data_IF_473790948376
#
_entry.id   IF_473790948376
#
_cell.length_a   1.000
_cell.length_b   1.000
_cell.length_c   1.000
_cell.angle_alpha   90.00
_cell.angle_beta   90.00
_cell.angle_gamma   90.00
#
_symmetry.space_group_name_H-M   'P 1'
#
loop_
_entity.id
_entity.type
_entity.pdbx_description
1 polymer ?
#
# COMPACT_ATOMS: atom_id res chain seq x y z
N UNK A 1 6.31 -2.96 -22.51
CA UNK A 1 4.98 -2.38 -21.91
C UNK A 1 4.49 -1.26 -22.73
N UNK A 2 3.66 -0.64 -22.62
CA UNK A 2 3.03 0.48 -23.27
C UNK A 2 3.52 1.70 -22.20
N UNK A 3 4.06 2.79 -22.49
CA UNK A 3 4.26 3.93 -21.61
C UNK A 3 4.14 5.36 -21.16
N UNK A 4 3.20 5.65 -20.80
CA UNK A 4 2.63 6.60 -20.96
C UNK A 4 3.40 8.03 -19.98
N UNK A 5 3.98 7.55 -19.30
CA UNK A 5 4.90 8.70 -18.05
C UNK A 5 5.79 8.97 -18.67
N UNK A 6 6.29 10.13 -17.61
CA UNK A 6 7.34 10.87 -18.06
C UNK A 6 8.80 10.44 -17.33
N UNK A 7 9.54 10.29 -18.72
CA UNK A 7 11.03 9.90 -18.97
C UNK A 7 11.98 10.14 -17.78
N UNK A 8 11.56 11.66 -17.39
CA UNK A 8 12.24 11.85 -15.97
C UNK A 8 12.33 10.99 -14.77
N UNK A 9 10.61 10.85 -14.45
CA UNK A 9 10.51 9.59 -13.25
C UNK A 9 10.89 8.46 -13.59
N UNK A 10 11.08 8.41 -15.28
CA UNK A 10 11.80 6.66 -15.34
C UNK A 10 12.88 6.11 -15.27
N UNK A 11 14.17 7.57 -15.60
CA UNK A 11 15.27 6.97 -15.16
C UNK A 11 15.42 7.14 -13.64
N UNK A 12 14.42 8.07 -12.84
CA UNK A 12 14.56 8.03 -11.76
C UNK A 12 14.59 6.38 -10.82
N UNK A 13 13.41 6.03 -11.43
CA UNK A 13 12.88 4.80 -11.24
C UNK A 13 14.01 3.47 -11.24
N UNK A 14 14.64 3.54 -12.77
CA UNK A 14 15.72 2.76 -13.15
C UNK A 14 16.68 3.27 -12.17
N UNK A 15 17.48 4.27 -11.30
CA UNK A 15 18.19 4.18 -10.94
C UNK A 15 18.11 3.65 -9.72
N UNK A 16 16.52 3.68 -8.55
CA UNK A 16 16.41 2.61 -7.87
C UNK A 16 16.46 1.48 -7.66
N UNK A 17 15.75 1.05 -9.27
CA UNK A 17 15.44 -0.12 -9.17
C UNK A 17 17.11 -0.92 -9.36
N UNK A 18 18.04 -0.84 -10.03
CA UNK A 18 19.56 -1.07 -10.27
C UNK A 18 19.97 -0.83 -9.42
N UNK A 19 20.06 0.16 -8.10
CA UNK A 19 20.66 0.03 -6.75
C UNK A 19 19.80 -1.07 -5.88
N UNK A 20 18.61 -1.75 -6.28
CA UNK A 20 17.92 -2.68 -5.14
C UNK A 20 18.55 -3.77 -5.90
N UNK A 21 18.57 -4.15 -7.32
CA UNK A 21 19.39 -4.63 -7.72
C UNK A 21 21.06 -5.48 -7.43
N UNK A 22 21.59 -4.30 -7.54
CA UNK A 22 23.57 -4.29 -6.74
C UNK A 22 23.40 -4.67 -5.75
N UNK A 23 22.77 -4.60 -4.64
CA UNK A 23 21.96 -4.94 -3.28
C UNK A 23 21.65 -6.05 -2.58
N UNK A 24 21.02 -7.16 -3.54
CA UNK A 24 20.48 -8.74 -4.00
C UNK A 24 19.35 -8.51 -3.74
N UNK A 25 18.57 -7.32 -4.24
CA UNK A 25 16.66 -7.43 -4.56
C UNK A 25 16.43 -7.54 -6.05
N UNK A 26 16.16 -8.41 -5.95
CA UNK A 26 15.74 -8.95 -7.60
C UNK A 26 14.35 -7.80 -7.76
N UNK A 27 14.65 -7.04 -8.88
CA UNK A 27 13.64 -5.70 -9.69
C UNK A 27 13.56 -6.34 -10.66
N UNK A 28 12.09 -5.49 -11.35
CA UNK A 28 11.80 -5.92 -12.82
C UNK A 28 12.45 -4.43 -13.55
N UNK A 29 14.00 -4.17 -13.28
CA UNK A 29 14.20 -3.09 -13.87
C UNK A 29 14.48 -2.97 -15.55
N UNK A 30 14.76 -1.99 -15.93
CA UNK A 30 14.23 -1.80 -17.71
C UNK A 30 15.27 -1.98 -18.12
N UNK A 31 15.32 -2.53 -19.15
CA UNK A 31 16.20 -2.36 -20.23
C UNK A 31 16.49 -0.93 -21.35
N UNK A 32 17.65 -1.08 -21.28
CA UNK A 32 17.99 0.26 -22.37
C UNK A 32 18.12 -0.53 -24.11
N UNK A 33 17.64 0.38 -24.38
CA UNK A 33 17.21 -0.08 -26.67
C UNK A 33 18.84 0.28 -27.08
N UNK A 34 19.09 0.01 -28.15
CA UNK A 34 20.23 0.19 -29.40
C UNK A 34 20.64 1.74 -28.93
N UNK A 35 20.10 2.63 -28.59
CA UNK A 35 19.94 4.33 -28.26
C UNK A 35 20.48 4.57 -26.94
N UNK A 36 20.38 4.12 -26.06
CA UNK A 36 20.52 3.76 -24.80
C UNK A 36 19.27 4.35 -23.92
N UNK A 37 18.54 4.00 -24.48
CA UNK A 37 16.56 5.01 -23.81
C UNK A 37 16.11 3.81 -23.57
N UNK A 38 15.32 4.07 -22.37
CA UNK A 38 14.47 3.17 -21.56
C UNK A 38 13.36 2.66 -22.47
N UNK A 39 12.81 3.64 -23.28
CA UNK A 39 11.70 3.65 -24.11
C UNK A 39 12.43 4.06 -25.56
N UNK A 40 11.41 3.32 -26.02
CA UNK A 40 10.99 3.05 -27.42
C UNK A 40 9.99 3.11 -28.49
N UNK A 41 10.12 3.65 -29.03
CA UNK A 41 8.69 3.96 -30.31
C UNK A 41 8.51 2.81 -31.25
N UNK A 42 7.48 2.57 -31.57
CA UNK A 42 6.85 1.85 -32.92
C UNK A 42 6.77 3.00 -33.64
N UNK A 43 6.42 2.17 -34.91
CA UNK A 43 6.21 3.33 -36.72
C UNK A 43 5.36 4.23 -36.25
N UNK A 44 4.00 4.02 -35.06
CA UNK A 44 2.97 5.12 -35.03
C UNK A 44 3.46 5.51 -33.99
N UNK A 45 4.84 5.92 -33.53
CA UNK A 45 4.74 6.65 -32.27
C UNK A 45 4.74 6.53 -31.19
N UNK A 46 3.51 5.25 -30.53
CA UNK A 46 3.73 5.02 -29.31
C UNK A 46 4.91 4.30 -28.98
N UNK A 47 4.95 4.68 -27.72
CA UNK A 47 5.93 4.67 -26.80
C UNK A 47 5.93 3.31 -25.88
N UNK A 48 6.95 2.68 -25.39
CA UNK A 48 7.24 1.45 -24.96
C UNK A 48 8.32 1.31 -24.37
N UNK A 49 8.36 0.03 -22.93
CA UNK A 49 9.26 0.06 -22.28
C UNK A 49 9.75 -1.50 -22.08
N UNK A 50 10.84 -1.70 -21.95
CA UNK A 50 11.11 -3.17 -22.12
C UNK A 50 11.64 -3.39 -20.25
N UNK A 51 11.57 -4.67 -19.53
CA UNK A 51 11.75 -4.42 -18.14
C UNK A 51 12.27 -6.44 -17.99
N UNK A 52 12.86 -6.02 -17.37
CA UNK A 52 14.09 -8.02 -16.96
C UNK A 52 12.51 -8.45 -16.40
N UNK A 53 12.12 -9.72 -16.95
CA UNK A 53 10.93 -10.78 -16.53
C UNK A 53 12.12 -11.98 -15.76
N UNK A 54 11.06 -12.22 -14.31
CA UNK A 54 11.81 -13.26 -13.63
C UNK A 54 10.46 -14.44 -14.00
N UNK A 55 10.87 -15.63 -13.87
CA UNK A 55 10.37 -16.53 -13.47
C UNK A 55 9.95 -17.59 -11.81
N UNK A 56 8.73 -17.03 -11.40
CA UNK A 56 8.38 -17.37 -10.91
C UNK A 56 6.91 -17.31 -10.34
N UNK A 57 6.39 -17.73 -8.69
CA UNK A 57 4.78 -17.43 -8.24
C UNK A 57 4.66 -16.65 -7.68
N UNK A 58 3.23 -15.87 -8.18
CA UNK A 58 3.04 -15.02 -7.01
C UNK A 58 2.88 -15.21 -5.88
N UNK A 59 3.26 -14.17 -4.57
CA UNK A 59 3.32 -15.24 -3.03
C UNK A 59 1.98 -15.72 -2.90
N UNK A 60 1.42 -16.79 -2.30
CA UNK A 60 0.67 -17.75 -2.04
C UNK A 60 -0.45 -17.06 -0.46
N UNK A 61 -1.31 -16.23 -0.82
CA UNK A 61 -1.90 -16.20 0.46
C UNK A 61 -2.16 -16.64 1.30
N UNK A 62 -2.42 -18.21 0.94
CA UNK A 62 -2.54 -19.34 1.81
C UNK A 62 -1.76 -19.99 2.48
N UNK A 63 0.13 -19.65 2.17
CA UNK A 63 1.10 -19.96 2.50
C UNK A 63 1.54 -18.68 3.76
N UNK A 64 1.60 -19.17 4.77
CA UNK A 64 2.31 -18.60 6.17
C UNK A 64 3.90 -18.05 5.96
N UNK A 65 4.65 -19.18 5.36
CA UNK A 65 5.91 -18.68 4.70
C UNK A 65 5.87 -17.78 3.81
N UNK A 66 5.27 -17.79 2.82
CA UNK A 66 5.57 -16.77 1.66
C UNK A 66 4.87 -15.51 1.85
N UNK A 67 4.20 -15.45 3.23
CA UNK A 67 3.60 -14.16 3.38
C UNK A 67 4.69 -13.55 4.26
N UNK A 68 5.35 -14.21 5.16
CA UNK A 68 6.26 -13.91 5.85
C UNK A 68 7.83 -13.80 5.27
N UNK A 69 7.80 -14.44 3.76
CA UNK A 69 8.95 -14.28 3.19
C UNK A 69 8.85 -12.73 2.63
N UNK A 70 7.65 -12.63 2.27
CA UNK A 70 7.20 -11.08 1.39
C UNK A 70 7.44 -10.20 2.26
N UNK A 71 7.27 -10.10 3.75
CA UNK A 71 7.28 -9.21 4.88
C UNK A 71 8.65 -8.79 4.97
N UNK A 72 9.80 -9.67 5.39
CA UNK A 72 11.36 -9.68 5.20
C UNK A 72 11.35 -9.45 3.87
N UNK A 73 11.02 -9.87 2.74
CA UNK A 73 11.71 -9.05 1.91
C UNK A 73 11.33 -7.54 1.40
N UNK A 74 9.73 -7.39 1.88
CA UNK A 74 9.41 -5.52 2.33
C UNK A 74 10.33 -4.56 3.15
N UNK A 75 11.08 -5.21 4.35
CA UNK A 75 11.95 -4.83 4.83
C UNK A 75 12.99 -4.27 4.33
N UNK A 76 13.68 -5.47 4.10
CA UNK A 76 15.24 -5.01 3.41
C UNK A 76 14.98 -4.16 2.01
N UNK A 77 13.75 -4.62 1.60
CA UNK A 77 13.46 -3.03 0.44
C UNK A 77 13.63 -1.69 0.75
N UNK A 78 13.08 -1.52 2.07
CA UNK A 78 12.37 -0.44 2.74
C UNK A 78 13.93 -0.12 3.28
N UNK A 79 15.11 -0.87 3.92
CA UNK A 79 16.44 0.09 3.91
C UNK A 79 17.23 0.40 2.86
N UNK A 80 16.54 0.31 1.29
CA UNK A 80 17.66 0.33 0.30
C UNK A 80 16.69 1.86 -0.53
N UNK A 81 15.59 1.51 -0.17
CA UNK A 81 14.73 2.61 -1.07
C UNK A 81 14.46 3.79 -0.27
N UNK A 82 15.96 4.51 -0.07
CA UNK A 82 15.77 6.00 -0.20
C UNK A 82 16.45 6.89 -1.30
N UNK A 83 15.67 8.07 -1.71
CA UNK A 83 16.55 9.15 -2.39
C UNK A 83 16.71 10.12 -2.15
N UNK A 84 17.07 11.12 -2.48
CA UNK A 84 17.30 12.51 -2.37
C UNK A 84 15.62 12.61 -2.34
N UNK A 85 15.38 13.97 -1.61
CA UNK A 85 14.15 14.30 -1.70
C UNK A 85 14.43 15.49 -3.12
N UNK A 86 13.08 15.16 -3.83
CA UNK A 86 12.97 16.13 -4.89
C UNK A 86 11.68 17.39 -5.10
N UNK A 87 12.05 18.50 -4.63
CA UNK A 87 11.23 19.53 -4.69
C UNK A 87 9.98 19.25 -5.32
N UNK A 88 10.34 18.85 -6.06
CA UNK A 88 8.73 18.72 -7.42
C UNK A 88 8.02 17.56 -6.76
N UNK A 89 8.07 16.63 -6.20
CA UNK A 89 7.67 15.83 -5.98
C UNK A 89 6.61 16.23 -4.13
N UNK A 90 7.32 17.08 -3.58
CA UNK A 90 7.03 17.58 -2.06
C UNK A 90 5.60 17.75 -2.54
N UNK A 91 4.97 18.45 -3.09
CA UNK A 91 3.39 18.61 -2.94
C UNK A 91 2.69 17.69 -3.12
N UNK A 92 3.38 16.39 -4.15
CA UNK A 92 2.40 14.98 -3.90
C UNK A 92 2.57 14.57 -2.70
N UNK A 93 3.55 14.27 -2.17
CA UNK A 93 3.91 13.93 -1.14
C UNK A 93 3.59 14.38 0.51
N UNK A 94 3.02 15.81 0.52
CA UNK A 94 1.74 16.78 1.53
C UNK A 94 0.43 16.11 1.51
N UNK A 95 0.61 15.94 0.00
CA UNK A 95 -1.17 15.73 -0.07
C UNK A 95 -1.45 14.32 -0.02
N UNK A 96 -0.13 13.37 -0.30
CA UNK A 96 -0.57 12.07 0.22
C UNK A 96 -0.85 12.32 1.53
N UNK A 97 -0.14 12.47 2.63
CA UNK A 97 -0.39 12.32 3.55
C UNK A 97 -1.07 13.17 4.61
N UNK A 98 -1.83 14.38 3.56
CA UNK A 98 -3.00 15.10 4.44
C UNK A 98 -4.27 13.86 4.03
N UNK A 99 -4.37 12.74 3.29
CA UNK A 99 -5.29 12.03 3.28
C UNK A 99 -6.07 11.63 4.64
N UNK A 100 -4.84 11.54 5.58
CA UNK A 100 -5.22 10.72 6.67
C UNK A 100 -6.28 11.80 7.51
N UNK A 101 -5.73 12.94 7.40
CA UNK A 101 -6.73 13.80 7.88
C UNK A 101 -8.07 14.03 7.64
N UNK A 102 -8.31 13.58 6.66
CA UNK A 102 -9.55 14.19 6.15
C UNK A 102 -10.60 13.54 6.36
N UNK A 103 -11.47 14.06 7.20
CA UNK A 103 -12.75 13.24 7.70
C UNK A 103 -13.37 13.33 6.46
N UNK A 104 -13.69 12.55 5.52
CA UNK A 104 -14.34 12.55 4.21
C UNK A 104 -15.67 12.18 4.54
N UNK A 105 -16.24 13.68 3.59
CA UNK A 105 -17.67 13.47 4.00
C UNK A 105 -18.35 12.41 2.97
N UNK A 106 -19.23 11.55 4.28
CA UNK A 106 -19.73 10.46 3.74
C UNK A 106 -21.24 10.96 3.12
N UNK A 107 -21.54 10.52 2.11
CA UNK A 107 -22.90 10.68 1.76
C UNK A 107 -24.28 10.31 2.37
N UNK A 108 -24.78 10.86 3.16
CA UNK A 108 -25.76 10.89 3.81
C UNK A 108 -27.23 10.89 3.99
N UNK A 109 -27.57 11.20 2.67
CA UNK A 109 -29.19 11.55 2.16
C UNK A 109 -29.77 11.47 0.38
N UNK A 110 -29.76 9.91 0.68
CA UNK A 110 -30.25 9.92 -0.43
C UNK A 110 -30.99 8.43 0.15
N UNK A 111 -32.54 8.14 -0.52
CA UNK A 111 -33.08 7.25 -0.38
C UNK A 111 -32.32 5.90 -1.17
N UNK A 112 -32.20 4.97 -0.76
CA UNK A 112 -31.42 3.64 -1.52
C UNK A 112 -31.94 3.08 -2.49
N UNK A 113 -31.42 3.11 -3.63
CA UNK A 113 -32.48 2.93 -4.73
C UNK A 113 -31.83 1.28 -5.20
N UNK A 114 -30.74 0.93 -4.67
CA UNK A 114 -29.94 -0.54 -4.96
C UNK A 114 -29.96 -1.45 -3.40
N UNK A 115 -29.09 -2.46 -3.39
CA UNK A 115 -28.86 -3.10 -2.54
C UNK A 115 -27.40 -2.83 -1.73
N UNK A 116 -26.76 -1.80 -2.71
CA UNK A 116 -24.71 -1.29 -2.20
C UNK A 116 -25.38 -0.04 -1.69
N UNK A 117 -26.46 0.45 -1.87
CA UNK A 117 -26.92 1.91 -1.17
C UNK A 117 -27.78 1.32 -0.05
N UNK A 118 -28.33 0.42 0.17
CA UNK A 118 -29.27 0.17 1.34
C UNK A 118 -27.89 -0.34 2.32
N UNK A 119 -27.22 -1.15 2.09
CA UNK A 119 -26.04 -2.11 2.82
C UNK A 119 -25.11 -0.75 3.37
N UNK A 120 -24.67 0.51 2.56
CA UNK A 120 -24.39 1.76 2.70
C UNK A 120 -24.46 2.30 4.15
N UNK A 121 -25.97 3.04 3.77
CA UNK A 121 -26.55 3.85 4.29
C UNK A 121 -26.92 3.22 5.92
N UNK A 122 -27.32 1.71 6.12
CA UNK A 122 -27.27 1.01 7.42
C UNK A 122 -26.11 0.97 7.99
N UNK A 123 -24.83 1.34 7.51
CA UNK A 123 -23.52 1.02 8.30
C UNK A 123 -22.52 2.34 8.06
N UNK A 124 -22.89 3.45 7.79
CA UNK A 124 -22.48 4.29 7.17
C UNK A 124 -21.73 4.84 8.99
N UNK A 125 -23.17 5.71 9.90
CA UNK A 125 -22.82 5.91 10.84
C UNK A 125 -21.57 5.39 11.49
N UNK A 126 -21.37 3.90 12.10
CA UNK A 126 -20.27 3.29 12.52
C UNK A 126 -18.86 3.37 11.92
N UNK A 127 -19.07 3.38 10.59
CA UNK A 127 -17.27 3.41 9.86
C UNK A 127 -17.23 4.80 10.00
N UNK A 128 -18.23 5.85 9.97
CA UNK A 128 -17.67 7.44 10.08
C UNK A 128 -17.33 7.69 11.52
N UNK A 129 -17.73 7.14 12.55
CA UNK A 129 -17.46 7.36 14.11
C UNK A 129 -16.29 6.64 14.05
N UNK A 130 -15.42 5.75 13.61
CA UNK A 130 -14.50 4.52 13.75
C UNK A 130 -13.22 5.48 12.56
N UNK A 131 -13.52 6.29 11.88
CA UNK A 131 -12.99 7.14 10.99
C UNK A 131 -12.35 8.69 11.97
N UNK A 132 -13.42 8.86 12.61
CA UNK A 132 -13.24 10.08 13.50
C UNK A 132 -12.49 9.83 14.81
N UNK A 133 -12.62 8.48 15.00
CA UNK A 133 -11.64 8.25 16.19
C UNK A 133 -10.13 8.24 15.72
N UNK A 134 -10.52 7.31 14.52
CA UNK A 134 -9.03 7.15 13.29
C UNK A 134 -7.94 8.69 14.00
N UNK A 135 -8.81 10.05 13.38
CA UNK A 135 -8.37 11.24 13.34
C UNK A 135 -8.21 11.68 14.76
N UNK A 136 -8.69 11.35 15.61
CA UNK A 136 -8.18 11.49 17.09
C UNK A 136 -7.34 11.16 17.31
N UNK A 137 -6.82 10.02 17.39
CA UNK A 137 -5.69 8.80 17.46
C UNK A 137 -4.34 9.72 16.66
N UNK A 138 -4.52 10.49 15.40
CA UNK A 138 -3.42 10.82 14.60
C UNK A 138 -3.27 12.21 15.34
N UNK A 139 -4.08 12.94 15.90
CA UNK A 139 -4.18 14.31 16.12
C UNK A 139 -3.01 14.35 18.01
N UNK A 140 -3.35 12.85 18.58
CA UNK A 140 -2.31 12.80 19.61
C UNK A 140 -0.88 12.08 19.10
N UNK A 141 -0.54 12.35 17.97
CA UNK A 141 0.85 11.63 17.51
C UNK A 141 1.53 12.73 16.93
N UNK A 142 3.08 12.92 17.01
CA UNK A 142 3.87 13.55 16.50
C UNK A 142 3.77 13.63 14.69
N UNK A 143 2.85 13.20 13.97
CA UNK A 143 2.60 12.85 12.86
C UNK A 143 3.31 13.36 11.97
N UNK A 144 3.33 14.69 12.19
CA UNK A 144 3.85 16.02 11.62
C UNK A 144 5.64 15.76 11.30
N UNK A 145 5.87 15.66 12.50
CA UNK A 145 7.54 15.40 12.86
C UNK A 145 8.02 13.78 12.01
N UNK A 146 6.98 12.97 12.04
CA UNK A 146 7.50 11.53 11.11
C UNK A 146 7.31 12.29 9.55
N UNK A 147 6.60 12.85 9.60
CA UNK A 147 6.19 13.14 7.68
C UNK A 147 7.44 13.76 7.65
N UNK A 148 7.90 15.06 8.24
CA UNK A 148 9.18 15.90 7.83
C UNK A 148 9.89 14.91 7.71
N UNK A 149 10.40 13.92 9.33
CA UNK A 149 11.51 13.03 9.42
C UNK A 149 11.76 12.15 8.17
N UNK A 150 10.50 11.60 7.45
CA UNK A 150 10.48 10.63 6.38
C UNK A 150 10.78 11.08 5.05
N UNK A 151 10.62 12.13 4.57
CA UNK A 151 10.71 13.09 3.12
C UNK A 151 12.55 13.57 3.33
N UNK A 152 12.59 14.23 4.57
CA UNK A 152 14.23 14.76 5.00
C UNK A 152 15.56 13.28 4.84
N UNK A 153 14.46 12.04 5.20
CA UNK A 153 15.49 10.77 4.69
C UNK A 153 15.12 10.09 3.65
N UNK A 154 14.23 10.83 2.67
CA UNK A 154 14.46 10.55 1.21
C UNK A 154 13.38 8.90 1.17
N UNK A 155 12.51 8.67 2.31
CA UNK A 155 12.10 7.62 2.16
C UNK A 155 11.36 7.42 1.01
N UNK A 156 11.08 5.99 0.62
CA UNK A 156 10.64 5.66 -0.52
C UNK A 156 9.77 4.45 -0.70
N UNK A 157 8.71 4.87 -0.86
CA UNK A 157 7.32 3.42 -0.90
C UNK A 157 7.29 2.71 -2.35
N UNK A 158 6.95 1.15 -2.21
CA UNK A 158 6.75 0.91 -3.43
C UNK A 158 5.32 1.47 -4.16
N UNK A 159 4.20 1.97 -3.00
CA UNK A 159 3.53 2.42 -3.24
C UNK A 159 2.04 1.23 -3.89
N UNK A 160 2.30 -0.17 -4.17
CA UNK A 160 1.67 -0.45 -4.49
C UNK A 160 2.54 -2.45 -4.11
N UNK A 161 3.16 -2.39 -3.54
CA UNK A 161 3.60 -3.82 -2.59
C UNK A 161 2.10 -4.57 -2.66
N UNK A 162 2.23 -5.37 -2.57
CA UNK A 162 0.68 -6.87 -2.46
C UNK A 162 1.35 -8.19 -2.98
N UNK A 163 0.97 -9.40 -2.97
CA UNK A 163 0.97 -10.26 -3.53
C UNK A 163 1.32 -10.92 -4.86
N UNK A 164 0.79 -10.01 -5.79
CA UNK A 164 1.12 -10.56 -6.87
C UNK A 164 1.78 -9.55 -7.83
N UNK A 165 2.57 -8.47 -6.75
CA UNK A 165 3.94 -7.95 -7.32
C UNK A 165 5.28 -8.57 -6.06
N UNK A 166 5.17 -9.64 -5.61
CA UNK A 166 6.12 -10.14 -5.06
C UNK A 166 6.01 -12.02 -5.69
N UNK A 167 7.01 -11.84 -6.29
CA UNK A 167 7.34 -13.35 -7.24
C UNK A 167 8.09 -14.65 -5.95
N UNK A 168 7.77 -15.33 -5.74
CA UNK A 168 8.46 -16.99 -5.14
C UNK A 168 9.62 -18.01 -6.00
N UNK A 169 10.35 -17.36 -6.65
CA UNK A 169 11.55 -17.88 -7.74
C UNK A 169 11.62 -19.14 -7.36
N UNK A 170 11.81 -19.84 -8.72
CA UNK A 170 11.93 -21.52 -8.57
C UNK A 170 14.00 -21.23 -9.35
N UNK A 171 13.83 -22.40 -9.34
CA UNK A 171 15.38 -23.01 -9.42
C UNK A 171 16.73 -22.35 -8.33
N UNK A 172 17.81 -22.46 -9.14
CA UNK A 172 19.08 -21.91 -8.17
C UNK A 172 18.63 -20.34 -7.41
N UNK A 173 17.74 -19.73 -7.82
CA UNK A 173 17.81 -18.50 -7.45
C UNK A 173 16.31 -18.51 -6.22
N UNK A 174 16.84 -19.30 -5.27
CA UNK A 174 15.98 -19.15 -4.09
C UNK A 174 15.82 -17.66 -3.63
N UNK A 175 14.94 -17.35 -3.62
CA UNK A 175 14.59 -15.93 -3.30
C UNK A 175 13.48 -15.49 -3.67
N UNK A 176 13.32 -13.87 -3.42
CA UNK A 176 11.73 -13.07 -4.04
C UNK A 176 12.57 -11.96 -4.98
N UNK A 177 11.43 -11.71 -6.11
CA UNK A 177 11.94 -10.79 -6.87
C UNK A 177 10.45 -9.84 -6.51
N UNK A 178 10.67 -8.41 -6.76
CA UNK A 178 9.51 -7.37 -6.25
C UNK A 178 9.50 -6.51 -7.28
N UNK A 179 8.18 -6.48 -8.63
CA UNK A 179 7.93 -6.33 -9.65
C UNK A 179 7.24 -5.15 -9.69
N UNK A 180 6.34 -3.99 -10.89
CA UNK A 180 5.80 -3.36 -10.67
C UNK A 180 5.98 -2.06 -9.96
N UNK A 181 7.11 -1.54 -9.94
CA UNK A 181 7.49 -0.19 -9.23
C UNK A 181 6.84 1.25 -9.62
N UNK A 182 5.59 1.22 -10.69
CA UNK A 182 5.38 2.00 -11.18
C UNK A 182 4.45 3.20 -10.40
N UNK A 183 4.03 2.85 -9.38
CA UNK A 183 3.40 3.79 -8.01
C UNK A 183 4.40 4.12 -7.23
N UNK A 184 5.56 3.92 -7.38
CA UNK A 184 6.80 4.33 -6.38
C UNK A 184 6.24 6.00 -5.88
N UNK A 185 6.46 6.35 -5.09
CA UNK A 185 6.36 7.70 -4.27
C UNK A 185 7.11 8.15 -2.67
N UNK A 186 7.39 9.36 -2.45
CA UNK A 186 7.96 9.30 -1.57
C UNK A 186 6.89 9.20 -0.50
N UNK A 187 6.89 8.48 0.64
CA UNK A 187 5.79 8.49 1.48
C UNK A 187 5.99 7.76 3.06
N UNK A 188 5.87 7.98 4.45
CA UNK A 188 6.46 7.25 5.47
C UNK A 188 6.27 5.64 4.96
N UNK A 189 7.10 4.64 5.30
CA UNK A 189 7.62 3.59 4.52
C UNK A 189 6.97 2.09 5.06
N UNK A 190 6.18 2.29 6.90
CA UNK A 190 5.03 1.71 7.01
C UNK A 190 3.92 2.03 6.10
N UNK A 191 3.44 2.98 5.68
CA UNK A 191 2.19 2.90 4.58
C UNK A 191 2.36 1.40 3.85
N UNK A 192 3.71 0.73 2.97
CA UNK A 192 3.72 0.04 2.61
C UNK A 192 3.01 -1.40 3.19
N UNK A 193 3.91 -1.72 4.29
CA UNK A 193 3.55 -2.62 5.64
C UNK A 193 2.01 -2.59 5.40
N UNK A 194 1.54 -1.24 6.03
CA UNK A 194 0.06 -1.60 6.08
C UNK A 194 -0.47 -2.00 5.13
N UNK A 195 -0.54 -1.71 3.90
CA UNK A 195 -1.08 -1.88 2.79
C UNK A 195 -1.21 -3.89 2.64
N UNK A 196 0.01 -3.98 2.51
CA UNK A 196 0.42 -5.54 2.46
C UNK A 196 -0.23 -6.35 3.55
N UNK A 197 -0.25 -5.96 4.85
CA UNK A 197 -0.59 -6.91 6.09
C UNK A 197 -2.46 -6.75 5.84
N UNK A 198 -2.61 -5.74 5.69
CA UNK A 198 -4.29 -5.20 5.70
C UNK A 198 -5.06 -6.76 4.90
N UNK A 199 -4.44 -6.42 3.33
CA UNK A 199 -4.89 -7.51 2.29
C UNK A 199 -4.85 -8.68 2.78
N UNK A 200 -3.74 -9.26 3.49
CA UNK A 200 -4.02 -10.64 4.12
C UNK A 200 -4.58 -11.12 5.21
N UNK A 201 -4.37 -9.90 6.55
CA UNK A 201 -5.41 -10.08 7.03
C UNK A 201 -7.23 -10.18 7.20
N UNK A 202 -7.70 -9.43 6.02
CA UNK A 202 -8.94 -9.57 6.30
C UNK A 202 -9.40 -10.55 5.27
N UNK A 203 -8.13 -11.14 5.02
CA UNK A 203 -8.17 -13.38 4.29
C UNK A 203 -8.45 -14.52 5.14
N UNK A 204 -7.45 -13.51 6.37
CA UNK A 204 -7.28 -14.38 7.77
C UNK A 204 -8.47 -13.90 9.08
N UNK A 205 -9.30 -13.37 8.72
CA UNK A 205 -10.37 -13.13 9.45
C UNK A 205 -9.77 -11.92 10.59
N UNK A 206 -8.54 -11.49 10.03
CA UNK A 206 -8.17 -10.32 11.28
C UNK A 206 -7.43 -10.86 11.99
N UNK A 207 -6.21 -12.11 11.88
CA UNK A 207 -5.56 -12.69 13.34
C UNK A 207 -5.06 -12.04 13.76
N UNK A 208 -4.78 -11.97 15.24
CA UNK A 208 -3.93 -11.26 15.31
C UNK A 208 -2.34 -12.24 15.90
N UNK A 209 -1.94 -13.38 15.98
CA UNK A 209 -1.02 -13.79 15.89
C UNK A 209 -0.38 -13.63 14.61
N UNK A 210 -0.83 -14.15 13.46
CA UNK A 210 -0.20 -13.85 12.31
C UNK A 210 0.12 -11.95 12.40
N UNK A 211 -0.71 -11.48 12.52
CA UNK A 211 -0.17 -9.65 12.42
C UNK A 211 1.13 -9.71 13.00
N UNK A 212 1.10 -10.28 14.57
CA UNK A 212 2.34 -10.43 15.38
C UNK A 212 3.36 -10.91 15.16
N UNK A 213 3.45 -11.81 14.11
CA UNK A 213 4.45 -12.72 13.14
C UNK A 213 5.17 -11.49 12.03
N UNK A 214 3.90 -10.85 11.49
CA UNK A 214 4.46 -10.03 10.29
C UNK A 214 4.64 -8.65 10.20
N UNK A 215 5.05 -8.31 11.61
CA UNK A 215 5.41 -7.35 12.58
C UNK A 215 6.74 -7.39 12.76
N UNK A 216 6.83 -8.56 13.65
CA UNK A 216 7.96 -8.76 14.27
C UNK A 216 8.98 -9.29 13.05
N UNK A 217 8.12 -10.51 12.26
CA UNK A 217 9.67 -10.32 10.95
C UNK A 217 10.06 -9.01 9.91
N UNK A 218 9.22 -8.05 9.96
CA UNK A 218 9.56 -6.37 9.42
C UNK A 218 10.33 -6.00 10.39
N UNK A 219 10.48 -6.06 11.58
CA UNK A 219 10.88 -4.94 12.80
C UNK A 219 12.61 -5.80 13.01
N UNK A 220 12.44 -6.89 12.95
CA UNK A 220 13.81 -8.07 13.07
C UNK A 220 14.80 -7.22 11.99
N UNK A 221 14.20 -6.96 10.70
CA UNK A 221 14.78 -6.33 9.41
C UNK A 221 15.12 -5.02 9.71
N UNK A 222 13.74 -4.03 9.85
CA UNK A 222 13.77 -2.67 9.41
C UNK A 222 13.01 -2.32 10.73
N UNK A 223 13.69 -1.80 11.85
CA UNK A 223 12.98 -1.53 13.35
C UNK A 223 12.31 -0.69 13.09
N UNK A 224 10.73 -0.29 13.71
CA UNK A 224 9.83 0.18 13.48
C UNK A 224 10.26 1.19 14.64
N UNK A 225 9.84 2.75 14.46
CA UNK A 225 9.74 3.39 15.17
C UNK A 225 8.50 3.33 16.66
N UNK A 226 8.87 4.72 17.21
CA UNK A 226 7.40 4.86 18.08
C UNK A 226 6.05 5.35 17.53
N UNK A 227 6.81 6.56 17.17
CA UNK A 227 6.36 7.01 16.04
C UNK A 227 5.17 6.43 14.62
N UNK A 228 6.25 5.49 14.05
CA UNK A 228 5.54 4.58 13.00
C UNK A 228 4.60 3.70 13.47
N UNK A 229 4.92 3.06 14.60
CA UNK A 229 4.03 2.44 15.53
C UNK A 229 2.56 2.80 15.59
N UNK A 230 2.60 4.28 16.31
CA UNK A 230 1.28 5.19 16.41
C UNK A 230 0.61 4.83 14.98
N UNK A 231 1.40 5.38 14.12
CA UNK A 231 1.29 5.38 12.36
C UNK A 231 0.20 4.30 12.08
N UNK A 232 0.69 3.39 12.15
CA UNK A 232 0.61 1.91 12.17
C UNK A 232 -1.12 1.83 12.46
N UNK A 233 -1.35 2.24 14.03
CA UNK A 233 -2.10 1.86 14.74
C UNK A 233 -3.76 2.70 14.18
N UNK A 234 -3.37 4.16 13.69
CA UNK A 234 -4.04 5.21 13.14
C UNK A 234 -4.41 4.58 11.74
N UNK A 235 -3.76 3.88 10.86
CA UNK A 235 -3.71 3.11 9.57
C UNK A 235 -4.49 2.16 10.13
N UNK A 236 -4.93 1.16 10.56
CA UNK A 236 -5.20 0.16 10.89
C UNK A 236 -6.82 0.05 11.26
N UNK A 237 -6.90 1.55 12.13
CA UNK A 237 -8.25 1.96 12.68
C UNK A 237 -9.13 2.76 11.76
N UNK A 238 -8.20 3.36 10.76
CA UNK A 238 -9.15 4.10 9.64
C UNK A 238 -9.54 3.17 8.84
N UNK A 239 -10.99 2.74 8.71
CA UNK A 239 -11.32 2.22 7.66
C UNK A 239 -11.22 2.77 6.19
N UNK A 240 -10.28 2.40 5.86
CA UNK A 240 -9.94 3.40 4.29
C UNK A 240 -10.66 2.67 2.93
N UNK A 241 -10.82 1.22 3.10
CA UNK A 241 -11.18 0.56 2.11
C UNK A 241 -12.62 0.50 2.31
N UNK A 242 -13.62 0.85 3.09
CA UNK A 242 -14.86 1.07 2.86
C UNK A 242 -15.35 3.05 1.88
N UNK A 243 -14.35 3.55 2.64
CA UNK A 243 -14.21 4.94 1.93
C UNK A 243 -14.08 4.66 0.56
N UNK A 244 -13.02 3.56 0.02
CA UNK A 244 -12.52 3.84 -1.26
C UNK A 244 -13.39 3.46 -1.98
N UNK A 245 -14.45 2.46 -1.70
CA UNK A 245 -15.52 1.71 -2.09
C UNK A 245 -17.05 2.64 -2.33
N UNK A 246 -17.08 3.47 -1.30
CA UNK A 246 -18.17 4.36 -1.37
C UNK A 246 -17.54 5.83 -2.39
N UNK A 247 -17.03 5.94 -2.60
CA UNK A 247 -16.29 6.87 -3.04
C UNK A 247 -16.29 6.59 -4.74
N UNK A 248 -15.83 5.36 -5.07
CA UNK A 248 -15.54 4.94 -6.05
C UNK A 248 -17.30 4.79 -6.95
N UNK A 249 -17.91 4.23 -6.23
CA UNK A 249 -19.58 4.23 -5.96
C UNK A 249 -19.94 5.24 -6.96
N UNK A 250 -20.10 6.09 -5.57
CA UNK A 250 -20.50 8.13 -5.59
C UNK A 250 -19.86 8.80 -6.82
N UNK A 251 -18.18 8.58 -6.55
CA UNK A 251 -17.97 9.82 -7.71
C UNK A 251 -18.46 9.47 -9.26
N UNK A 252 -18.03 7.87 -9.72
CA UNK A 252 -18.73 7.67 -11.23
C UNK A 252 -19.72 7.87 -11.44
N UNK A 253 -20.97 8.38 -10.95
CA UNK A 253 -22.36 7.99 -11.21
C UNK A 253 -22.81 7.11 -11.82
N UNK A 254 -22.18 5.56 -12.00
CA UNK A 254 -22.44 4.49 -12.22
C UNK A 254 -24.05 4.08 -11.73
N UNK A 255 -24.93 4.21 -13.12
CA UNK A 255 -26.30 3.09 -12.86
C UNK A 255 -26.30 1.83 -12.24
N UNK A 256 -25.32 1.51 -12.52
CA UNK A 256 -24.93 0.12 -12.18
C UNK A 256 -23.86 -0.27 -11.49
N UNK A 257 -23.88 -1.44 -10.09
CA UNK A 257 -22.79 -1.90 -9.59
C UNK A 257 -22.75 -3.49 -9.90
N UNK A 258 -21.51 -3.51 -9.72
CA UNK A 258 -21.03 -5.14 -9.74
C UNK A 258 -21.47 -5.68 -9.04
N UNK A 259 -21.94 -6.98 -8.73
CA UNK A 259 -22.52 -8.18 -7.51
C UNK A 259 -21.21 -8.17 -6.50
N UNK A 260 -19.73 -7.98 -7.50
CA UNK A 260 -18.35 -8.08 -6.42
C UNK A 260 -18.25 -6.81 -5.63
N UNK A 261 -18.80 -5.91 -5.58
CA UNK A 261 -18.78 -4.89 -4.91
C UNK A 261 -19.18 -4.83 -3.86
N UNK A 262 -20.68 -4.92 -3.94
CA UNK A 262 -21.93 -5.55 -3.10
C UNK A 262 -21.13 -6.30 -1.97
N UNK A 263 -20.54 -7.94 -2.37
CA UNK A 263 -20.09 -8.60 -1.66
C UNK A 263 -18.92 -8.02 -0.95
N UNK A 264 -17.98 -7.10 -1.62
CA UNK A 264 -16.87 -6.62 -1.07
C UNK A 264 -17.59 -5.78 0.39
N UNK A 265 -18.51 -4.73 0.22
CA UNK A 265 -19.02 -4.40 1.38
C UNK A 265 -20.21 -4.65 2.36
N UNK A 266 -20.64 -5.69 1.86
CA UNK A 266 -21.30 -6.33 2.75
C UNK A 266 -20.07 -7.56 3.91
N UNK A 267 -19.11 -8.14 2.90
CA UNK A 267 -17.80 -8.08 3.90
C UNK A 267 -17.09 -7.30 4.61
N UNK A 268 -17.21 -6.56 4.18
CA UNK A 268 -16.88 -4.82 5.51
C UNK A 268 -17.71 -4.73 6.97
N UNK A 269 -18.79 -5.10 5.88
CA UNK A 269 -19.98 -4.79 7.21
C UNK A 269 -19.75 -6.11 8.17
N UNK A 270 -19.60 -7.14 7.72
CA UNK A 270 -19.52 -8.39 8.58
C UNK A 270 -18.79 -8.70 9.18
N UNK A 271 -17.49 -8.04 8.83
CA UNK A 271 -15.70 -8.37 9.61
C UNK A 271 -15.70 -7.26 10.60
N UNK A 272 -16.63 -6.20 10.50
CA UNK A 272 -16.15 -4.95 11.36
C UNK A 272 -15.61 -4.80 12.75
N UNK A 273 -16.70 -5.59 13.34
CA UNK A 273 -16.44 -5.50 14.80
C UNK A 273 -15.03 -6.89 15.32
N UNK A 274 -14.33 -7.69 14.53
CA UNK A 274 -13.55 -8.71 14.19
C UNK A 274 -12.44 -7.58 14.11
N UNK A 275 -12.00 -7.05 13.33
CA UNK A 275 -11.49 -5.35 12.57
C UNK A 275 -11.44 -4.58 13.71
N UNK A 276 -12.63 -3.92 14.45
CA UNK A 276 -12.20 -3.21 15.34
C UNK A 276 -11.32 -3.62 16.54
N UNK A 277 -11.93 -4.95 17.09
CA UNK A 277 -11.28 -5.50 18.10
C UNK A 277 -9.56 -5.98 17.21
N UNK A 278 -9.45 -6.15 16.42
CA UNK A 278 -8.06 -6.28 16.29
C UNK A 278 -6.93 -5.32 16.43
N UNK A 279 -7.85 -4.32 15.86
CA UNK A 279 -7.17 -2.54 15.65
C UNK A 279 -6.56 -2.12 16.95
N UNK A 280 -7.87 -2.23 17.99
CA UNK A 280 -7.57 -2.22 19.63
C UNK A 280 -6.53 -2.96 19.95
N UNK A 281 -6.17 -4.18 19.94
CA UNK A 281 -5.46 -5.15 20.57
C UNK A 281 -4.44 -5.47 19.99
N UNK A 282 -4.27 -5.14 18.96
CA UNK A 282 -2.49 -5.35 18.21
C UNK A 282 -1.66 -4.59 18.00
N UNK A 283 -2.46 -3.18 18.66
CA UNK A 283 -1.10 -2.19 18.78
C UNK A 283 -1.19 -1.26 20.62
N UNK A 284 -1.83 -2.55 21.35
CA UNK A 284 -1.78 -2.07 22.85
C UNK A 284 -0.68 -2.65 23.88
N UNK A 285 -0.22 -2.82 23.43
CA UNK A 285 1.39 -3.42 24.31
C UNK A 285 2.64 -2.60 23.60
N UNK A 286 2.68 -1.85 22.20
CA UNK A 286 3.77 -1.03 21.55
C UNK A 286 4.16 0.01 22.06
N UNK A 287 5.00 0.83 21.89
CA UNK A 287 5.71 1.72 23.00
C UNK A 287 4.03 3.03 22.67
N UNK A 288 3.70 3.54 23.60
CA UNK A 288 3.09 4.73 23.16
C UNK A 288 4.20 5.48 23.73
#
# INVERSE_FOLDING_TARGET
REFHGSEKKLEKQQELLMRLQENGINTDYFLRNNQESLVSKDKTEQRFTLQHWYEGKECDTKSREDILKSVRTLARLHILMKMEPVEEYREEYLRHNQELRKIRKFIRNKGASNVFEKNYLASVEQFLERAQYAVKLLDETDYDDLRERAWREGQVCHGEYNQHNVLMLKGDHLGTAVTNFGHWSFDIQVADLYRFMRKILEKYNWNLELAGEMLREYHKIRPISAEEWKNLRVRFTYPEKYWKLANYYYSHKKVWISEKNVEKLQNLIRQREIWENFAEECFRDYPQ
#
